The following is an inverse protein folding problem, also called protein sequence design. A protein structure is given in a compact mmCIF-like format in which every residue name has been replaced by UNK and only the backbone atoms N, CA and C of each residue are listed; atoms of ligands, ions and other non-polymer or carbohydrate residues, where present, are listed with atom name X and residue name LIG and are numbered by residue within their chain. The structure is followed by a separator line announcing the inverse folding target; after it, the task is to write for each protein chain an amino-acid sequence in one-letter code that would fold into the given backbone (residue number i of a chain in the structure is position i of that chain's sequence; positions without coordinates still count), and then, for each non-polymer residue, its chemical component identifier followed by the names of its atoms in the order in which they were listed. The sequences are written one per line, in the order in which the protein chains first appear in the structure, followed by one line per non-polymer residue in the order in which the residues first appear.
data_IF_520923291371
#
_entry.id   IF_520923291371
#
_cell.length_a   1.000
_cell.length_b   1.000
_cell.length_c   1.000
_cell.angle_alpha   90.00
_cell.angle_beta   90.00
_cell.angle_gamma   90.00
#
_symmetry.space_group_name_H-M   'P 1'
#
loop_
_entity.id
_entity.type
_entity.pdbx_description
1 polymer ?
#
# COMPACT_ATOMS: atom_id res chain seq x y z
N UNK A 1 -11.37 -27.61 -12.66
CA UNK A 1 -12.57 -26.84 -12.40
C UNK A 1 -12.91 -27.05 -10.62
N UNK A 2 -13.26 -28.34 -9.95
CA UNK A 2 -14.03 -27.83 -8.90
C UNK A 2 -12.92 -27.77 -7.92
N UNK A 3 -11.25 -28.35 -8.32
CA UNK A 3 -10.98 -27.30 -7.15
C UNK A 3 -9.88 -26.22 -7.48
N UNK A 4 -10.29 -25.69 -8.52
CA UNK A 4 -9.87 -24.00 -8.98
C UNK A 4 -10.74 -23.45 -8.42
N UNK A 5 -11.90 -23.73 -8.66
CA UNK A 5 -12.95 -22.50 -7.94
C UNK A 5 -14.13 -23.20 -6.79
N UNK A 6 -13.90 -23.79 -6.13
CA UNK A 6 -14.39 -24.08 -4.81
C UNK A 6 -13.32 -24.54 -3.98
N UNK A 7 -11.95 -23.15 -3.72
CA UNK A 7 -11.56 -23.27 -2.66
C UNK A 7 -11.81 -21.86 -1.64
N UNK A 8 -11.03 -21.62 -1.10
CA UNK A 8 -11.41 -20.34 -0.13
C UNK A 8 -10.83 -19.01 -0.92
N UNK A 9 -10.42 -19.00 -2.00
CA UNK A 9 -9.73 -17.88 -3.13
C UNK A 9 -11.27 -17.63 -4.39
N UNK A 10 -12.18 -16.46 -4.00
CA UNK A 10 -12.22 -16.16 -5.33
C UNK A 10 -12.13 -15.42 -6.76
N UNK A 11 -12.66 -15.79 -7.65
CA UNK A 11 -11.86 -14.83 -9.11
C UNK A 11 -13.45 -14.17 -9.36
N UNK A 12 -13.51 -12.81 -9.58
CA UNK A 12 -14.39 -11.96 -10.11
C UNK A 12 -13.91 -11.38 -11.03
N UNK A 13 -13.81 -11.41 -12.27
CA UNK A 13 -13.63 -10.76 -13.60
C UNK A 13 -14.96 -11.16 -15.20
N UNK A 14 -16.21 -11.29 -14.62
CA UNK A 14 -17.09 -11.44 -14.89
C UNK A 14 -17.69 -9.96 -15.84
N UNK A 15 -17.07 -8.97 -15.14
CA UNK A 15 -17.01 -7.89 -15.48
C UNK A 15 -16.31 -7.12 -16.92
N UNK A 16 -15.13 -8.03 -17.10
CA UNK A 16 -13.96 -7.75 -17.94
C UNK A 16 -14.80 -7.95 -19.24
N UNK A 17 -15.05 -6.83 -20.20
CA UNK A 17 -15.51 -6.81 -21.20
C UNK A 17 -15.05 -7.50 -22.83
N UNK A 18 -13.46 -6.66 -22.53
CA UNK A 18 -12.69 -7.61 -23.81
C UNK A 18 -12.63 -9.43 -23.46
N UNK A 19 -13.20 -10.06 -24.74
CA UNK A 19 -13.00 -11.58 -24.60
C UNK A 19 -12.07 -11.87 -24.66
N UNK A 20 -10.70 -11.33 -25.06
CA UNK A 20 -9.46 -12.19 -25.45
C UNK A 20 -9.19 -12.37 -24.07
N UNK A 21 -9.24 -10.80 -23.24
CA UNK A 21 -8.32 -10.49 -21.70
C UNK A 21 -9.48 -11.42 -20.70
N UNK A 22 -10.89 -11.49 -20.99
CA UNK A 22 -11.35 -12.35 -19.86
C UNK A 22 -10.94 -13.37 -20.34
N UNK A 23 -11.15 -14.56 -21.39
CA UNK A 23 -10.48 -15.77 -21.96
C UNK A 23 -9.10 -16.06 -21.33
N UNK A 24 -8.10 -15.13 -21.50
CA UNK A 24 -6.54 -15.34 -21.25
C UNK A 24 -6.48 -15.83 -19.16
N UNK A 25 -7.43 -14.37 -18.88
CA UNK A 25 -7.83 -14.97 -17.06
C UNK A 25 -8.68 -15.93 -16.81
N UNK A 26 -9.78 -16.16 -17.59
CA UNK A 26 -10.14 -18.10 -17.36
C UNK A 26 -9.06 -19.19 -17.58
N UNK A 27 -8.25 -19.21 -18.65
CA UNK A 27 -6.80 -19.86 -18.66
C UNK A 27 -5.86 -19.65 -17.74
N UNK A 28 -5.57 -19.34 -17.27
CA UNK A 28 -4.94 -18.72 -16.28
C UNK A 28 -4.71 -19.14 -14.97
N UNK A 29 -6.28 -18.89 -14.87
CA UNK A 29 -6.97 -19.38 -13.46
C UNK A 29 -7.32 -21.07 -13.70
N UNK A 30 -6.92 -21.53 -14.34
CA UNK A 30 -7.56 -23.20 -14.68
C UNK A 30 -6.76 -23.70 -14.80
N UNK A 31 -5.36 -22.98 -15.47
CA UNK A 31 -3.99 -23.73 -15.39
C UNK A 31 -3.24 -24.20 -14.01
N UNK A 32 -3.90 -23.79 -13.25
CA UNK A 32 -3.17 -23.74 -11.77
C UNK A 32 -1.88 -23.24 -11.58
N UNK A 33 -1.27 -22.76 -12.43
CA UNK A 33 -0.43 -22.21 -12.50
C UNK A 33 -0.58 -20.74 -10.90
N UNK A 34 -1.37 -20.03 -10.82
CA UNK A 34 -1.54 -19.26 -9.66
C UNK A 34 -1.20 -19.64 -8.31
N UNK A 35 -1.01 -21.38 -8.49
CA UNK A 35 -1.47 -22.09 -7.30
C UNK A 35 -0.08 -23.32 -6.84
N UNK A 36 0.73 -22.38 -7.59
CA UNK A 36 2.24 -23.15 -7.92
C UNK A 36 3.05 -23.19 -6.34
N UNK A 37 3.40 -23.68 -5.77
CA UNK A 37 3.94 -23.86 -4.55
C UNK A 37 5.11 -22.56 -5.30
N UNK A 38 5.05 -22.06 -4.15
CA UNK A 38 6.43 -20.60 -3.79
C UNK A 38 7.53 -21.14 -3.66
N UNK A 39 9.01 -20.52 -3.64
CA UNK A 39 9.96 -20.90 -3.21
C UNK A 39 10.20 -21.22 -1.24
N UNK A 40 10.94 -21.92 -0.94
CA UNK A 40 10.97 -22.13 0.83
C UNK A 40 11.37 -20.32 1.27
N UNK A 41 12.13 -19.92 0.08
CA UNK A 41 12.98 -18.29 0.72
C UNK A 41 11.40 -17.20 0.72
N UNK A 42 11.04 -17.67 0.02
CA UNK A 42 9.84 -16.19 -0.45
C UNK A 42 8.59 -16.27 0.84
N UNK A 43 8.30 -18.00 1.15
CA UNK A 43 7.66 -18.42 2.09
C UNK A 43 8.34 -18.15 3.70
N UNK A 44 9.37 -17.38 3.95
CA UNK A 44 10.12 -18.02 4.83
C UNK A 44 10.06 -15.73 5.23
N UNK A 45 10.44 -15.48 3.81
CA UNK A 45 10.22 -13.85 4.19
C UNK A 45 8.53 -13.18 4.15
N UNK A 46 7.66 -14.05 3.95
CA UNK A 46 6.37 -13.68 3.80
C UNK A 46 6.18 -14.10 5.58
N UNK A 47 6.52 -14.85 5.88
CA UNK A 47 6.39 -15.81 7.21
C UNK A 47 6.60 -14.49 8.51
N UNK A 48 7.88 -14.16 8.28
CA UNK A 48 8.91 -12.62 8.79
C UNK A 48 8.17 -11.59 8.77
N UNK A 49 7.38 -11.48 7.91
CA UNK A 49 6.58 -10.09 7.40
C UNK A 49 5.17 -10.03 8.54
N UNK A 50 4.47 -11.56 8.27
CA UNK A 50 3.27 -12.00 9.10
C UNK A 50 4.10 -11.67 10.51
N UNK A 51 4.96 -11.99 10.78
CA UNK A 51 5.58 -12.40 11.98
C UNK A 51 5.67 -10.40 12.37
N UNK A 52 6.16 -9.56 12.13
CA UNK A 52 6.41 -8.67 12.58
C UNK A 52 5.41 -7.84 12.55
N UNK A 53 4.37 -8.10 11.45
CA UNK A 53 2.93 -7.11 11.51
C UNK A 53 2.15 -7.89 12.89
N UNK A 54 1.94 -9.08 12.98
CA UNK A 54 1.68 -9.34 14.84
C UNK A 54 2.14 -8.82 15.92
N UNK A 55 3.28 -8.89 15.85
CA UNK A 55 4.21 -8.36 16.78
C UNK A 55 4.31 -6.79 16.71
N UNK A 56 3.98 -6.47 15.99
CA UNK A 56 3.63 -4.85 16.07
C UNK A 56 2.00 -4.66 16.61
N UNK A 57 1.61 -4.95 16.65
CA UNK A 57 -0.37 -4.79 17.40
C UNK A 57 -0.16 -5.31 18.18
N UNK A 58 0.60 -6.70 18.61
CA UNK A 58 0.26 -7.33 20.23
C UNK A 58 1.39 -5.99 20.78
N UNK A 59 2.89 -5.55 20.47
CA UNK A 59 3.29 -4.25 21.36
C UNK A 59 2.41 -3.47 21.44
N UNK A 60 1.80 -2.59 20.63
CA UNK A 60 0.81 -1.80 21.11
C UNK A 60 -0.74 -1.75 21.57
N UNK A 61 -0.79 -3.28 21.92
CA UNK A 61 -1.95 -3.85 22.53
C UNK A 61 -1.50 -3.90 24.10
N UNK A 62 -0.37 -4.12 24.38
CA UNK A 62 -0.02 -4.53 25.66
C UNK A 62 0.87 -3.21 26.31
N UNK A 63 1.15 -2.50 25.34
CA UNK A 63 2.18 -1.06 26.24
C UNK A 63 0.90 0.25 25.90
N UNK A 64 0.05 0.04 25.06
CA UNK A 64 -1.10 1.47 25.17
C UNK A 64 -2.66 0.65 25.93
N UNK A 65 -2.75 0.45 26.69
CA UNK A 65 -4.00 -0.59 27.08
C UNK A 65 -4.98 0.67 26.93
N UNK A 66 -6.18 0.54 26.34
CA UNK A 66 -7.48 1.23 26.60
C UNK A 66 -7.31 2.77 24.96
N UNK A 67 -6.36 2.46 24.59
CA UNK A 67 -6.08 3.33 23.63
C UNK A 67 -6.73 2.82 22.47
N UNK A 68 -7.39 3.66 21.42
CA UNK A 68 -8.09 3.21 20.22
C UNK A 68 -6.58 2.96 19.59
N UNK A 69 -6.46 2.01 18.65
CA UNK A 69 -5.82 1.21 17.61
C UNK A 69 -5.95 1.17 16.33
N UNK A 70 -7.43 0.99 16.03
CA UNK A 70 -7.77 0.45 14.60
C UNK A 70 -6.91 -0.75 13.92
N UNK A 71 -6.56 -1.60 14.74
CA UNK A 71 -6.18 -2.94 14.51
C UNK A 71 -6.04 -3.72 13.38
N UNK A 72 -5.04 -3.88 12.77
CA UNK A 72 -5.08 -4.57 10.99
C UNK A 72 -5.45 -6.16 11.59
N UNK A 73 -5.73 -6.69 12.42
CA UNK A 73 -5.92 -8.16 13.45
C UNK A 73 -7.01 -8.58 12.36
N UNK A 74 -6.74 -10.24 12.04
CA UNK A 74 -7.88 -10.48 10.79
C UNK A 74 -7.29 -10.16 9.64
N UNK A 75 -6.62 -9.07 9.07
CA UNK A 75 -6.31 -8.31 7.85
C UNK A 75 -4.94 -8.30 7.93
N UNK A 76 -4.21 -9.54 8.50
CA UNK A 76 -2.75 -9.45 8.51
C UNK A 76 -1.79 -9.72 7.49
N UNK A 77 -2.69 -10.22 6.35
CA UNK A 77 -1.85 -10.60 4.64
C UNK A 77 -1.97 -9.60 3.93
N UNK A 78 -3.05 -8.02 4.29
CA UNK A 78 -2.90 -6.95 3.71
C UNK A 78 -1.03 -6.61 3.38
N UNK A 79 -0.41 -6.63 4.52
CA UNK A 79 1.02 -5.93 4.43
C UNK A 79 1.38 -6.92 3.59
N UNK A 80 2.14 -8.25 3.52
CA UNK A 80 2.87 -8.47 2.45
C UNK A 80 2.15 -8.94 1.03
N UNK A 81 0.86 -8.62 0.83
CA UNK A 81 0.14 -8.50 -0.14
C UNK A 81 0.42 -7.14 -0.76
N UNK A 82 0.68 -6.08 -0.33
CA UNK A 82 1.32 -4.58 -0.18
C UNK A 82 2.42 -5.23 -0.81
N UNK A 83 3.13 -5.31 -0.06
CA UNK A 83 4.85 -5.45 -0.62
C UNK A 83 5.20 -6.28 -1.73
N UNK A 84 4.51 -7.45 -2.18
CA UNK A 84 4.28 -7.92 -3.31
C UNK A 84 3.61 -7.09 -4.53
N UNK A 85 2.95 -6.33 -4.56
CA UNK A 85 2.29 -5.52 -5.29
C UNK A 85 3.06 -4.21 -5.59
N UNK A 86 3.49 -3.68 -4.92
CA UNK A 86 4.76 -2.74 -4.94
C UNK A 86 6.01 -3.52 -5.53
N UNK A 87 6.45 -4.16 -4.67
CA UNK A 87 7.90 -4.54 -5.58
C UNK A 87 7.43 -5.28 -6.99
N UNK A 88 6.80 -5.92 -7.33
CA UNK A 88 6.06 -6.10 -8.87
C UNK A 88 6.37 -5.07 -9.96
N UNK A 89 4.95 -4.05 -9.39
CA UNK A 89 4.68 -2.66 -10.19
C UNK A 89 5.98 -2.03 -10.40
N UNK A 90 6.86 -2.00 -9.49
CA UNK A 90 8.71 -0.86 -9.40
C UNK A 90 9.37 -1.80 -10.90
N UNK A 91 9.28 -3.24 -10.67
CA UNK A 91 9.93 -4.11 -11.46
C UNK A 91 9.26 -3.85 -12.64
N UNK A 92 8.05 -3.49 -12.98
CA UNK A 92 7.42 -3.49 -14.48
C UNK A 92 7.96 -1.96 -14.75
N UNK A 93 8.66 -1.22 -14.18
CA UNK A 93 8.81 -0.08 -14.75
C UNK A 93 7.51 1.13 -14.01
N UNK A 94 6.42 1.02 -12.86
CA UNK A 94 5.66 1.50 -12.41
C UNK A 94 6.11 2.66 -11.74
N UNK A 95 6.21 4.05 -12.05
CA UNK A 95 6.54 5.00 -11.15
C UNK A 95 6.27 5.58 -10.29
N UNK A 96 5.06 5.84 -10.04
CA UNK A 96 3.56 6.12 -8.59
C UNK A 96 3.10 5.31 -8.54
N UNK A 97 2.96 5.15 -7.52
CA UNK A 97 2.15 4.32 -6.19
C UNK A 97 1.11 4.68 -5.53
N UNK A 98 0.21 5.19 -5.26
CA UNK A 98 -0.83 6.00 -4.76
C UNK A 98 -1.98 4.64 -3.89
N UNK A 99 -1.73 4.68 -2.84
CA UNK A 99 -2.71 3.86 -2.20
C UNK A 99 -3.78 4.75 -1.29
N UNK A 100 -5.06 4.67 -1.08
CA UNK A 100 -6.01 4.99 -0.53
C UNK A 100 -6.63 3.83 0.43
N UNK A 101 -6.71 4.09 1.92
CA UNK A 101 -7.70 3.53 2.61
C UNK A 101 -7.74 3.96 3.64
N UNK A 102 -8.44 3.72 4.78
CA UNK A 102 -9.33 4.20 6.17
C UNK A 102 -8.36 3.39 7.07
N UNK A 103 -8.98 3.85 8.47
CA UNK A 103 -8.07 3.64 9.65
C UNK A 103 -7.42 2.27 9.66
N UNK A 104 -8.34 1.41 9.53
CA UNK A 104 -8.20 -0.17 10.57
C UNK A 104 -6.27 -0.66 9.27
N UNK A 105 -5.74 -0.54 10.22
CA UNK A 105 -4.28 -1.56 9.35
C UNK A 105 -3.44 -0.33 9.47
N UNK A 106 -3.67 1.23 9.48
CA UNK A 106 -2.93 1.88 8.83
C UNK A 106 -1.37 2.23 9.26
N UNK A 107 -1.68 1.96 10.95
CA UNK A 107 0.04 2.31 11.37
C UNK A 107 0.64 0.92 11.21
N UNK A 108 0.14 -0.03 10.81
CA UNK A 108 1.29 -1.17 9.84
C UNK A 108 1.19 -0.73 9.08
N UNK A 109 0.48 -0.97 8.05
CA UNK A 109 1.09 0.38 6.66
C UNK A 109 1.63 1.32 6.69
N UNK A 110 1.81 2.18 7.38
CA UNK A 110 2.83 3.28 7.70
C UNK A 110 3.83 2.73 8.01
N UNK A 111 4.25 1.49 9.32
CA UNK A 111 5.54 0.89 9.56
C UNK A 111 6.15 0.43 8.31
N UNK A 112 5.17 -0.50 8.32
CA UNK A 112 5.87 -1.83 7.16
C UNK A 112 6.20 -1.55 5.46
N UNK A 113 5.12 -0.55 5.66
CA UNK A 113 5.20 -0.32 3.93
C UNK A 113 5.73 0.90 3.58
N UNK A 114 5.32 1.99 4.66
CA UNK A 114 5.81 2.88 4.28
C UNK A 114 7.59 3.58 5.01
N UNK A 115 7.62 2.29 5.68
CA UNK A 115 8.94 2.45 6.86
C UNK A 115 8.86 3.79 8.07
N UNK A 116 7.55 4.13 8.24
CA UNK A 116 7.29 5.07 9.23
C UNK A 116 8.12 4.16 10.66
N UNK A 117 9.02 4.80 11.31
CA UNK A 117 9.60 4.65 12.16
C UNK A 117 9.06 4.28 13.28
N UNK A 118 9.26 3.06 14.21
CA UNK A 118 8.47 2.67 15.43
C UNK A 118 8.60 3.69 16.73
N UNK A 119 9.55 4.00 16.46
CA UNK A 119 9.93 5.15 17.87
C UNK A 119 8.51 6.95 17.63
N UNK A 120 8.31 7.31 16.56
CA UNK A 120 8.05 8.23 16.01
C UNK A 120 6.08 7.76 16.68
N UNK A 121 5.73 6.02 16.10
CA UNK A 121 4.36 5.70 15.90
C UNK A 121 4.40 6.09 17.83
N UNK A 122 5.05 4.92 18.52
CA UNK A 122 5.02 5.18 19.73
C UNK A 122 4.70 6.41 20.63
N UNK A 123 5.40 7.33 20.23
CA UNK A 123 5.49 8.70 20.66
C UNK A 123 4.48 9.36 20.00
N UNK A 124 3.43 8.81 19.85
CA UNK A 124 1.90 9.55 18.93
C UNK A 124 1.08 9.00 19.87
N UNK A 125 1.31 7.47 20.92
CA UNK A 125 0.34 7.37 21.49
C UNK A 125 0.89 8.03 22.98
N UNK A 126 1.87 8.25 23.56
CA UNK A 126 2.17 8.73 24.45
C UNK A 126 1.93 10.33 24.82
N UNK A 127 1.08 11.01 23.53
CA UNK A 127 1.27 12.70 23.19
C UNK A 127 2.02 13.43 23.59
N UNK A 128 3.14 12.87 23.63
CA UNK A 128 4.66 13.34 23.64
C UNK A 128 4.44 14.20 22.56
N UNK A 129 4.61 16.13 22.69
CA UNK A 129 4.52 17.09 21.88
C UNK A 129 6.14 16.80 21.09
N UNK A 130 6.25 16.27 20.17
CA UNK A 130 7.09 16.56 18.68
C UNK A 130 7.22 18.01 19.04
N UNK A 131 7.46 18.75 19.55
CA UNK A 131 7.98 20.31 18.82
C UNK A 131 8.26 20.60 18.58
N UNK A 132 9.43 20.48 17.57
CA UNK A 132 10.64 20.35 17.04
C UNK A 132 10.14 19.81 16.01
N UNK A 133 9.23 19.35 14.89
CA UNK A 133 8.89 18.86 14.04
C UNK A 133 7.63 19.24 13.47
N UNK A 134 7.37 19.86 13.69
CA UNK A 134 6.07 20.60 12.72
C UNK A 134 6.64 21.47 11.55
N UNK A 135 5.84 20.93 10.16
CA UNK A 135 6.67 21.49 8.82
C UNK A 135 5.90 22.59 8.76
N UNK A 136 6.67 23.11 8.36
CA UNK A 136 6.81 24.85 7.77
C UNK A 136 5.83 24.88 6.45
N UNK A 137 5.63 23.78 6.17
CA UNK A 137 4.72 23.75 4.75
C UNK A 137 4.47 22.53 4.48
N UNK A 138 3.35 22.16 3.99
CA UNK A 138 2.75 20.81 3.17
C UNK A 138 3.05 19.68 2.88
N UNK A 139 4.54 19.04 3.10
CA UNK A 139 5.23 17.79 2.80
C UNK A 139 5.07 17.26 4.14
N UNK A 140 4.35 16.64 4.81
CA UNK A 140 3.95 15.27 5.51
C UNK A 140 5.15 14.49 5.09
N UNK A 141 6.44 15.03 5.96
CA UNK A 141 7.27 13.55 6.06
C UNK A 141 6.97 12.35 6.82
N UNK A 142 7.49 11.29 6.69
CA UNK A 142 7.58 10.54 7.42
C UNK A 142 7.95 10.27 8.79
N UNK A 143 9.01 11.58 9.51
CA UNK A 143 9.66 11.40 10.41
C UNK A 143 8.46 12.40 11.33
N UNK A 144 7.15 12.31 11.00
CA UNK A 144 6.14 13.52 11.81
C UNK A 144 5.66 12.68 12.75
N UNK A 145 5.37 12.84 13.94
CA UNK A 145 4.48 12.37 15.11
C UNK A 145 3.26 13.04 15.03
N UNK A 146 2.05 12.68 15.51
CA UNK A 146 0.84 13.28 15.71
C UNK A 146 0.06 12.47 16.68
N UNK A 147 -0.13 13.30 17.39
CA UNK A 147 -1.56 12.90 18.79
C UNK A 147 -3.24 12.69 18.60
N UNK A 148 -2.91 11.82 19.23
CA UNK A 148 -4.64 11.89 18.83
C UNK A 148 -5.26 10.89 18.09
N UNK A 149 -5.98 11.26 17.63
CA UNK A 149 -6.83 10.53 15.93
C UNK A 149 -6.22 11.04 14.93
N UNK A 150 -5.25 11.60 15.02
CA UNK A 150 -4.97 12.44 13.41
C UNK A 150 -4.15 11.39 13.24
N UNK A 151 -3.28 10.70 13.60
CA UNK A 151 -2.07 9.70 13.12
C UNK A 151 -3.18 8.54 12.69
N UNK A 152 -4.20 8.17 12.59
CA UNK A 152 -5.34 7.68 11.44
C UNK A 152 -5.55 8.52 10.79
N UNK A 153 -5.70 9.50 10.21
CA UNK A 153 -5.63 10.38 8.86
C UNK A 153 -4.84 10.65 8.27
N UNK A 154 -3.19 10.94 8.59
CA UNK A 154 -2.27 11.20 7.79
C UNK A 154 -1.53 10.33 6.97
N UNK A 155 -1.21 10.53 6.04
CA UNK A 155 -0.85 10.07 4.76
C UNK A 155 1.04 10.13 5.12
N UNK A 156 1.69 9.47 4.23
CA UNK A 156 3.21 9.76 3.76
C UNK A 156 3.62 9.18 2.61
N UNK A 157 4.64 9.45 2.41
CA UNK A 157 5.37 9.54 0.96
C UNK A 157 6.51 8.32 1.28
N UNK A 158 7.19 7.34 0.76
CA UNK A 158 8.34 6.61 0.55
C UNK A 158 8.92 6.34 -1.22
N UNK A 159 10.07 6.60 -1.08
CA UNK A 159 10.66 6.61 -2.72
C UNK A 159 11.28 4.87 -2.21
N UNK A 160 10.94 4.31 -3.26
CA UNK A 160 11.40 2.71 -3.15
C UNK A 160 11.98 2.48 -4.54
N UNK A 161 13.27 1.83 -4.15
CA UNK A 161 14.38 1.87 -5.43
C UNK A 161 14.35 -0.08 -5.62
N UNK A 162 13.87 -0.69 -6.59
CA UNK A 162 14.24 -1.79 -7.10
C UNK A 162 15.56 -2.40 -6.74
N UNK A 163 16.34 -3.61 -7.05
CA UNK A 163 17.95 -3.63 -7.20
C UNK A 163 18.49 -3.28 -8.92
N UNK A 164 17.69 -3.35 -9.81
CA UNK A 164 17.91 -2.84 -10.95
C UNK A 164 17.51 -1.43 -11.26
N UNK A 165 17.79 -0.53 -10.42
CA UNK A 165 17.76 0.88 -10.33
C UNK A 165 16.47 1.75 -10.69
N UNK A 166 15.58 1.01 -10.75
CA UNK A 166 14.05 1.46 -11.38
C UNK A 166 13.79 1.89 -9.37
N UNK A 167 13.15 2.97 -9.74
CA UNK A 167 12.56 3.56 -8.40
C UNK A 167 10.86 3.97 -9.15
N UNK A 168 10.20 3.30 -7.20
CA UNK A 168 8.71 4.30 -7.37
C UNK A 168 8.65 5.08 -6.00
N UNK A 169 7.39 6.20 -6.06
CA UNK A 169 7.04 6.70 -5.19
C UNK A 169 5.75 5.99 -4.99
N UNK A 170 5.97 5.80 -3.66
CA UNK A 170 4.83 4.88 -3.03
C UNK A 170 4.11 5.99 -2.02
N UNK A 171 3.03 6.48 -2.23
CA UNK A 171 1.92 7.99 -2.17
C UNK A 171 1.27 7.18 -1.34
N UNK A 172 0.98 6.96 0.18
CA UNK A 172 -0.24 7.29 1.41
C UNK A 172 -1.08 8.53 1.29
N UNK A 173 -2.21 8.28 1.00
CA UNK A 173 -2.62 9.21 1.36
C UNK A 173 -3.37 9.85 2.31
N UNK A 174 -3.67 10.88 2.60
CA UNK A 174 -4.72 11.59 3.73
C UNK A 174 -5.71 11.40 3.69
N UNK A 175 -6.69 10.48 4.68
CA UNK A 175 -8.23 9.77 4.51
C UNK A 175 -8.96 10.90 5.61
N UNK A 176 -10.53 11.08 5.31
CA UNK A 176 -11.34 11.81 6.24
C UNK A 176 -11.61 10.52 7.43
N UNK A 177 -12.56 10.50 8.27
CA UNK A 177 -12.97 9.78 9.36
C UNK A 177 -14.01 8.81 8.79
N UNK A 178 -14.60 9.58 7.62
CA UNK A 178 -15.31 8.68 6.85
C UNK A 178 -15.47 7.95 5.70
N UNK A 179 -16.04 6.33 6.01
CA UNK A 179 -15.32 5.64 5.19
C UNK A 179 -15.72 5.78 3.62
N UNK A 180 -14.82 4.96 2.44
CA UNK A 180 -14.63 5.54 1.25
C UNK A 180 -14.85 6.36 0.46
N UNK A 181 -14.67 7.53 1.70
CA UNK A 181 -14.56 9.01 1.03
C UNK A 181 -13.19 9.04 0.13
N UNK A 182 -12.40 8.34 0.72
CA UNK A 182 -10.81 8.41 -0.08
C UNK A 182 -10.78 7.87 -1.92
N UNK A 183 -11.72 6.56 -1.80
CA UNK A 183 -11.86 6.02 -2.98
C UNK A 183 -11.98 6.92 -4.32
N UNK A 184 -12.76 8.21 -4.41
CA UNK A 184 -12.68 8.96 -5.31
C UNK A 184 -11.56 9.90 -5.63
N UNK A 185 -10.52 10.10 -4.62
CA UNK A 185 -9.68 10.92 -4.69
C UNK A 185 -8.74 10.31 -4.89
N UNK A 186 -8.10 9.22 -4.68
CA UNK A 186 -7.33 8.24 -5.26
C UNK A 186 -7.58 8.10 -6.63
N UNK A 187 -8.47 7.43 -7.35
CA UNK A 187 -8.63 7.22 -8.11
C UNK A 187 -8.63 9.08 -9.70
N UNK A 188 -9.40 9.91 -8.66
CA UNK A 188 -8.83 11.29 -9.73
C UNK A 188 -7.72 11.56 -9.60
N UNK A 189 -7.02 11.46 -8.30
CA UNK A 189 -5.45 11.83 -8.75
C UNK A 189 -4.53 10.77 -9.07
N UNK A 190 -4.67 9.99 -9.32
CA UNK A 190 -4.26 8.68 -10.38
C UNK A 190 -4.49 8.93 -11.90
N UNK A 191 -5.44 9.46 -12.32
CA UNK A 191 -5.92 10.07 -13.20
C UNK A 191 -5.45 11.43 -14.16
N UNK A 192 -5.51 12.00 -13.45
CA UNK A 192 -4.38 13.48 -13.64
C UNK A 192 -3.27 13.12 -13.40
N UNK A 193 -2.28 12.56 -12.82
CA UNK A 193 -1.22 12.04 -12.94
C UNK A 193 -0.97 11.64 -14.10
N UNK A 194 -2.06 10.90 -15.15
CA UNK A 194 -1.69 9.98 -15.98
C UNK A 194 -1.77 10.90 -17.68
N UNK A 195 -2.59 11.83 -17.31
CA UNK A 195 -3.23 12.90 -18.20
C UNK A 195 -1.93 13.83 -18.54
N UNK A 196 -1.53 14.23 -17.28
CA UNK A 196 -0.10 15.39 -17.40
C UNK A 196 0.80 14.19 -18.14
N UNK A 197 1.04 13.10 -17.70
CA UNK A 197 2.28 12.09 -18.52
C UNK A 197 2.00 12.22 -19.95
N UNK A 198 1.03 11.95 -20.56
CA UNK A 198 0.92 11.76 -21.47
C UNK A 198 1.09 13.00 -21.88
N UNK A 199 0.38 14.22 -21.60
CA UNK A 199 0.98 15.68 -22.49
C UNK A 199 2.13 15.87 -22.62
N UNK A 200 2.52 15.84 -21.31
CA UNK A 200 4.07 15.83 -21.67
C UNK A 200 5.04 14.88 -22.38
N UNK A 201 4.47 13.80 -22.48
CA UNK A 201 5.23 12.87 -23.43
C UNK A 201 4.94 13.37 -24.99
N UNK A 202 3.62 13.86 -25.03
CA UNK A 202 2.62 14.56 -26.84
C UNK A 202 4.27 15.88 -26.88
N UNK A 203 4.21 16.73 -25.74
CA UNK A 203 5.36 17.90 -26.18
C UNK A 203 7.04 17.49 -26.60
N UNK A 204 7.28 16.41 -25.84
CA UNK A 204 8.42 15.76 -26.39
C UNK A 204 8.77 15.06 -27.44
N UNK A 205 7.89 14.64 -28.01
CA UNK A 205 7.42 14.07 -29.30
C UNK A 205 7.70 14.94 -30.15
N UNK A 206 6.78 16.24 -29.75
CA UNK A 206 6.91 17.36 -30.97
C UNK A 206 8.62 17.93 -31.00
N UNK A 207 8.66 18.38 -29.93
CA UNK A 207 10.16 18.89 -29.94
C UNK A 207 10.96 18.69 -30.29
N UNK A 208 11.15 17.09 -30.54
CA UNK A 208 12.35 16.45 -31.51
C UNK A 208 12.09 15.79 -32.75
N UNK A 209 11.38 16.73 -33.68
CA UNK A 209 10.75 16.39 -34.72
C UNK A 209 11.00 17.78 -35.52
N UNK A 210 11.87 19.08 -35.02
CA UNK A 210 12.74 20.12 -35.01
C UNK A 210 13.54 20.18 -34.52
#
# INVERSE_FOLDING_TARGET
MRNTYKRTISFEFDHVHDFEERNWLSKSIESGDLFKKKPADKLVSVFKRLTEVEQFEQFLHKTFVGQKRFSIEGLDALVPVLDEIISESVTQGTSNINIGMAHRGRLNVLAHVLGKPYEIIFSEFQHAPNKELVPSEGSIGISYGWTGDVKYHLGADRQIKDEDTKSARVTLANNPSHLEFIDPIIEGSTRAAQELRTQRDIQHKTLKRH
#
